data_IF_547281573184
#
_entry.id   IF_547281573184
#
_cell.length_a   1.000
_cell.length_b   1.000
_cell.length_c   1.000
_cell.angle_alpha   90.00
_cell.angle_beta   90.00
_cell.angle_gamma   90.00
#
_symmetry.space_group_name_H-M   'P 1'
#
loop_
_entity.id
_entity.type
_entity.pdbx_description
1 polymer ?
#
# COMPACT_ATOMS: atom_id res chain seq x y z
N UNK A 1 30.58 21.91 12.75
CA UNK A 1 30.31 23.57 12.49
C UNK A 1 28.60 24.12 12.45
N UNK A 2 27.48 22.99 12.34
CA UNK A 2 26.19 23.14 12.08
C UNK A 2 25.46 23.27 13.52
N UNK A 3 26.01 23.20 14.79
CA UNK A 3 26.06 23.38 15.97
C UNK A 3 25.37 24.41 16.96
N UNK A 4 26.04 25.21 16.18
CA UNK A 4 26.46 26.64 17.10
C UNK A 4 25.19 27.46 16.95
N UNK A 5 25.52 27.71 15.20
CA UNK A 5 24.31 28.04 14.34
C UNK A 5 22.63 27.92 15.00
N UNK A 6 22.22 26.97 15.04
CA UNK A 6 21.19 26.63 15.74
C UNK A 6 20.88 26.76 17.24
N UNK A 7 21.24 26.80 17.81
CA UNK A 7 21.84 27.23 19.72
C UNK A 7 21.12 28.56 19.86
N UNK A 8 20.96 29.27 18.74
CA UNK A 8 20.70 30.42 19.16
C UNK A 8 19.31 31.02 18.88
N UNK A 9 18.50 29.72 18.51
CA UNK A 9 17.47 29.48 18.01
C UNK A 9 16.57 28.76 18.98
N UNK A 10 17.64 28.22 20.18
CA UNK A 10 16.61 27.52 21.27
C UNK A 10 16.33 29.20 22.37
N UNK A 11 16.06 29.48 22.50
CA UNK A 11 15.98 31.13 22.98
C UNK A 11 14.83 31.14 23.80
N UNK A 12 13.55 29.94 23.10
CA UNK A 12 12.15 29.90 23.74
C UNK A 12 12.03 29.16 25.39
N UNK A 13 12.88 28.00 25.32
CA UNK A 13 12.65 27.26 26.19
C UNK A 13 13.24 27.77 27.66
N UNK A 14 14.73 28.91 27.45
CA UNK A 14 15.04 28.78 29.03
C UNK A 14 14.44 29.75 29.97
N UNK A 15 13.09 30.61 29.55
CA UNK A 15 12.17 31.01 30.48
C UNK A 15 11.18 30.17 31.18
N UNK A 16 11.16 29.13 31.09
CA UNK A 16 10.44 28.08 31.71
C UNK A 16 11.28 27.15 33.34
N UNK A 17 12.31 27.14 32.17
CA UNK A 17 13.00 25.48 32.73
C UNK A 17 14.26 26.32 33.52
N UNK A 18 14.94 27.55 33.65
CA UNK A 18 16.50 27.58 33.96
C UNK A 18 17.12 27.50 33.22
N UNK A 19 18.29 27.80 34.08
CA UNK A 19 19.58 27.62 32.92
C UNK A 19 20.18 25.79 32.73
N UNK A 20 19.62 25.49 31.74
CA UNK A 20 19.59 24.10 31.67
C UNK A 20 21.01 23.63 31.05
N UNK A 21 21.50 22.49 31.34
CA UNK A 21 22.60 22.45 31.77
C UNK A 21 22.91 20.63 30.51
N UNK A 22 23.79 20.58 29.99
CA UNK A 22 23.87 19.31 29.13
C UNK A 22 24.24 18.28 30.24
N UNK A 23 23.20 16.86 30.16
CA UNK A 23 23.68 15.82 31.25
C UNK A 23 24.47 14.91 30.58
N UNK A 24 25.26 14.97 29.52
CA UNK A 24 25.95 14.65 28.48
C UNK A 24 26.65 14.80 27.54
N UNK A 25 27.20 14.08 26.96
CA UNK A 25 27.49 14.44 25.15
C UNK A 25 26.33 14.66 24.15
N UNK A 26 26.55 15.41 23.39
CA UNK A 26 24.75 15.73 22.42
C UNK A 26 25.39 14.41 21.43
N UNK A 27 24.43 13.60 21.34
CA UNK A 27 24.17 12.93 20.65
C UNK A 27 22.82 13.24 19.56
N UNK A 28 23.09 13.45 18.18
CA UNK A 28 22.18 13.42 17.16
C UNK A 28 21.93 11.61 16.62
N UNK A 29 20.52 11.48 16.27
CA UNK A 29 19.77 10.14 15.26
C UNK A 29 19.32 10.79 14.38
N UNK A 30 20.01 10.42 12.91
CA UNK A 30 19.15 10.57 12.02
C UNK A 30 17.44 9.89 11.75
N UNK A 31 16.35 10.65 11.45
CA UNK A 31 15.66 10.06 11.17
C UNK A 31 15.12 9.24 9.95
N UNK A 32 16.23 8.60 9.57
CA UNK A 32 16.52 8.15 8.22
C UNK A 32 14.92 6.88 7.82
N UNK A 33 14.21 7.02 6.89
CA UNK A 33 13.47 5.77 6.30
C UNK A 33 14.61 4.50 6.47
N UNK A 34 13.94 3.56 6.81
CA UNK A 34 14.67 2.27 7.04
C UNK A 34 13.64 0.74 7.22
N UNK A 35 13.68 -0.15 6.10
CA UNK A 35 13.23 -0.87 6.21
C UNK A 35 14.20 -2.20 7.25
N UNK A 36 13.50 -2.66 8.09
CA UNK A 36 14.31 -3.37 8.93
C UNK A 36 14.37 -5.20 8.04
N UNK A 37 15.24 -5.78 8.26
CA UNK A 37 15.11 -7.22 7.98
C UNK A 37 14.51 -8.15 8.74
N UNK A 38 14.02 -9.17 8.13
CA UNK A 38 13.35 -10.45 8.65
C UNK A 38 11.99 -9.62 9.07
N UNK A 39 11.15 -9.07 8.30
CA UNK A 39 10.21 -8.65 8.88
C UNK A 39 8.78 -9.68 9.38
N UNK A 40 8.92 -10.96 8.87
CA UNK A 40 8.37 -12.13 9.48
C UNK A 40 8.56 -13.60 8.68
N UNK A 41 8.57 -14.17 9.87
CA UNK A 41 8.50 -15.85 9.63
C UNK A 41 7.80 -16.59 10.25
N UNK A 42 8.04 -18.08 10.85
CA UNK A 42 6.96 -18.68 11.11
C UNK A 42 6.30 -18.61 12.83
N UNK A 43 7.46 -17.68 13.37
CA UNK A 43 7.37 -17.93 14.49
C UNK A 43 7.22 -16.44 15.12
N UNK A 44 7.70 -15.14 14.46
CA UNK A 44 7.55 -13.91 15.01
C UNK A 44 7.39 -12.58 13.57
N UNK A 45 6.88 -11.70 14.15
CA UNK A 45 6.46 -11.00 13.67
C UNK A 45 6.70 -9.68 13.74
N UNK A 46 7.38 -8.14 12.95
CA UNK A 46 7.60 -7.21 13.17
C UNK A 46 6.35 -5.83 12.86
N UNK A 47 6.09 -5.58 13.34
CA UNK A 47 5.11 -3.89 13.25
C UNK A 47 5.43 -2.69 13.65
N UNK A 48 4.81 -1.53 12.57
CA UNK A 48 5.21 -0.33 13.17
C UNK A 48 7.06 -0.24 12.97
N UNK A 49 7.50 0.71 13.88
CA UNK A 49 8.19 1.03 13.86
C UNK A 49 9.47 -0.24 13.99
N UNK A 50 9.34 -1.27 14.53
CA UNK A 50 9.96 -2.65 14.63
C UNK A 50 10.32 -3.09 13.20
N UNK A 51 9.19 -2.83 12.64
CA UNK A 51 9.35 -3.39 11.10
C UNK A 51 10.14 -2.49 9.58
N UNK A 52 9.44 -1.05 10.07
CA UNK A 52 10.19 0.00 8.91
C UNK A 52 9.68 1.37 9.40
N UNK A 53 10.38 2.07 9.47
CA UNK A 53 10.40 3.88 10.16
C UNK A 53 10.51 4.52 8.32
N UNK A 54 9.36 5.35 8.41
CA UNK A 54 9.16 6.35 7.55
C UNK A 54 10.20 8.20 8.01
N UNK A 55 10.22 8.96 7.25
CA UNK A 55 9.97 10.24 7.34
C UNK A 55 9.26 10.54 7.81
N UNK A 56 9.47 11.51 9.63
CA UNK A 56 7.86 11.92 9.97
C UNK A 56 7.61 13.67 9.54
N UNK A 57 7.73 13.83 8.28
CA UNK A 57 7.11 14.89 7.43
C UNK A 57 5.49 15.18 7.44
N UNK A 58 5.00 14.23 8.16
CA UNK A 58 3.76 14.66 8.01
C UNK A 58 2.71 13.92 9.22
N UNK A 59 3.85 13.58 10.45
CA UNK A 59 3.24 12.65 11.37
C UNK A 59 2.30 11.62 11.05
N UNK A 60 2.55 10.67 10.19
CA UNK A 60 1.83 9.35 10.05
C UNK A 60 2.30 8.49 10.75
N UNK A 61 3.36 8.19 11.54
CA UNK A 61 3.69 7.10 11.85
C UNK A 61 2.76 6.44 13.00
N UNK A 62 2.40 6.75 13.45
CA UNK A 62 0.81 6.08 14.45
C UNK A 62 0.14 5.22 13.42
N UNK A 63 -0.44 5.82 12.37
CA UNK A 63 -1.24 5.60 11.56
C UNK A 63 -0.99 4.50 10.36
N UNK A 64 0.53 4.26 10.16
CA UNK A 64 1.08 3.07 9.66
C UNK A 64 1.33 1.86 10.36
N UNK A 65 1.38 2.45 12.07
CA UNK A 65 1.44 1.43 12.61
C UNK A 65 0.13 0.75 12.87
N UNK A 66 -1.05 1.10 13.33
CA UNK A 66 -2.07 0.50 12.84
C UNK A 66 -2.53 0.28 11.67
N UNK A 67 -2.47 0.81 10.34
CA UNK A 67 -2.33 0.30 9.26
C UNK A 67 -1.26 -1.47 9.21
N UNK A 68 -0.42 -1.27 9.28
CA UNK A 68 0.25 -2.37 9.48
C UNK A 68 -0.35 -3.51 9.92
N UNK A 69 -1.18 -2.95 11.65
CA UNK A 69 -1.58 -4.13 12.15
C UNK A 69 -2.58 -4.96 11.57
N UNK A 70 -3.38 -4.01 10.04
CA UNK A 70 -4.60 -4.97 9.79
C UNK A 70 -3.83 -6.02 8.50
N UNK A 71 -2.54 -6.20 8.07
CA UNK A 71 -2.36 -7.10 7.60
C UNK A 71 -1.07 -8.27 8.25
N UNK A 72 -0.78 -7.86 9.86
CA UNK A 72 -0.18 -8.40 10.83
C UNK A 72 -1.86 -9.89 11.43
N UNK A 73 -2.82 -8.80 11.39
CA UNK A 73 -3.43 -9.58 12.56
C UNK A 73 -4.01 -11.38 11.43
N UNK A 74 -4.29 -11.63 10.38
CA UNK A 74 -4.66 -12.22 9.51
C UNK A 74 -3.17 -13.23 9.02
N UNK A 75 -1.80 -12.45 8.89
CA UNK A 75 -0.84 -13.60 8.92
C UNK A 75 -1.02 -14.31 9.71
N UNK A 76 -0.52 -13.45 11.08
CA UNK A 76 -0.47 -14.47 12.60
C UNK A 76 -1.34 -15.15 12.69
N UNK A 77 -2.80 -15.22 12.20
CA UNK A 77 -3.84 -16.00 12.08
C UNK A 77 -3.44 -17.37 11.82
N UNK A 78 -3.38 -17.12 10.33
CA UNK A 78 -3.17 -18.19 9.02
C UNK A 78 -1.58 -18.98 9.62
N UNK A 79 -0.68 -18.12 9.95
CA UNK A 79 0.70 -18.86 10.52
C UNK A 79 -0.02 -19.83 12.05
N UNK A 80 -1.00 -19.67 12.72
CA UNK A 80 -1.10 -20.38 13.81
C UNK A 80 -2.22 -21.26 14.09
N UNK A 81 -2.79 -20.93 12.69
CA UNK A 81 -4.45 -21.81 12.33
C UNK A 81 -4.39 -23.07 11.41
N UNK A 82 -3.70 -22.61 10.13
CA UNK A 82 -2.74 -22.74 9.09
C UNK A 82 -1.72 -22.87 8.49
N UNK A 83 -0.55 -23.83 9.66
CA UNK A 83 0.88 -23.81 9.41
C UNK A 83 1.36 -23.92 7.95
N UNK A 84 0.71 -24.97 7.40
CA UNK A 84 1.06 -25.50 5.73
C UNK A 84 1.04 -24.52 4.92
N UNK A 85 0.57 -23.46 5.42
CA UNK A 85 0.29 -21.87 4.61
C UNK A 85 1.28 -21.23 5.00
N UNK A 86 2.38 -21.09 5.57
CA UNK A 86 3.35 -20.63 6.07
C UNK A 86 4.10 -19.69 4.84
N UNK A 87 4.55 -20.19 4.38
CA UNK A 87 5.31 -19.59 2.71
C UNK A 87 4.00 -18.12 2.72
N UNK A 88 3.11 -18.78 2.17
CA UNK A 88 2.06 -17.76 1.70
C UNK A 88 1.66 -16.49 2.61
N UNK A 89 1.75 -16.84 3.67
CA UNK A 89 0.92 -15.69 4.41
C UNK A 89 2.52 -14.77 5.19
N UNK A 90 3.57 -15.57 5.14
CA UNK A 90 4.90 -14.37 5.50
C UNK A 90 5.29 -14.02 3.85
N UNK A 91 4.95 -14.48 3.08
CA UNK A 91 5.48 -13.55 1.12
C UNK A 91 4.16 -12.45 1.33
N UNK A 92 3.11 -12.47 1.75
CA UNK A 92 2.02 -11.31 1.75
C UNK A 92 2.24 -10.45 2.50
N UNK A 93 2.81 -10.71 4.14
CA UNK A 93 3.07 -9.90 5.06
C UNK A 93 4.35 -9.19 4.39
N UNK A 94 5.68 -9.63 4.23
CA UNK A 94 6.84 -9.10 3.02
C UNK A 94 6.43 -8.20 2.36
N UNK A 95 5.70 -8.61 1.40
CA UNK A 95 4.91 -7.93 0.27
C UNK A 95 4.54 -6.66 0.98
N UNK A 96 3.78 -6.79 1.42
CA UNK A 96 2.38 -5.32 2.23
C UNK A 96 3.34 -4.00 2.57
N UNK A 97 4.70 -5.00 4.02
CA UNK A 97 5.43 -4.20 4.34
C UNK A 97 6.13 -3.25 3.56
N UNK A 98 6.90 -4.43 2.50
CA UNK A 98 8.16 -3.51 1.61
C UNK A 98 7.21 -2.35 0.60
N UNK A 99 6.01 -2.61 0.44
CA UNK A 99 5.05 -1.52 -0.59
C UNK A 99 4.82 -0.54 -0.13
N UNK A 100 4.54 -0.67 1.13
CA UNK A 100 4.16 0.56 1.87
C UNK A 100 5.19 1.60 2.32
N UNK A 101 6.44 0.80 2.83
CA UNK A 101 7.88 1.28 2.79
C UNK A 101 8.18 2.17 1.37
N UNK A 102 8.34 1.38 0.27
CA UNK A 102 8.36 2.28 -0.94
C UNK A 102 7.63 3.59 -1.21
N UNK A 103 6.55 3.22 -0.87
CA UNK A 103 5.40 4.22 -1.14
C UNK A 103 5.39 5.31 0.03
N UNK A 104 5.89 5.16 0.89
CA UNK A 104 6.35 6.47 1.78
C UNK A 104 7.57 6.93 1.90
N UNK A 105 8.55 6.23 1.20
CA UNK A 105 9.84 7.15 0.47
C UNK A 105 9.75 7.47 -0.84
N UNK A 106 8.93 7.47 -1.90
CA UNK A 106 8.51 8.06 -2.63
C UNK A 106 7.94 9.11 -2.44
N UNK A 107 7.04 9.24 -1.46
CA UNK A 107 5.80 10.60 -1.09
C UNK A 107 7.14 11.37 -0.20
N UNK A 108 7.88 10.76 0.57
CA UNK A 108 9.16 11.80 0.86
C UNK A 108 9.83 12.55 -0.07
N UNK A 109 10.29 11.85 -0.82
CA UNK A 109 11.15 12.60 -1.99
C UNK A 109 10.58 13.62 -2.63
N UNK A 110 9.49 13.39 -3.13
CA UNK A 110 8.36 14.61 -3.69
C UNK A 110 8.53 15.83 -2.44
N UNK A 111 8.41 15.31 -1.55
CA UNK A 111 8.25 16.77 -0.61
C UNK A 111 9.49 17.47 -0.54
N UNK A 112 10.29 16.32 -0.63
CA UNK A 112 11.94 17.02 -0.72
C UNK A 112 11.72 18.02 -1.91
N UNK A 113 11.85 17.42 -3.15
CA UNK A 113 11.38 17.87 -4.49
C UNK A 113 11.05 19.34 -4.45
N UNK A 114 9.79 19.25 -3.59
CA UNK A 114 9.37 20.28 -3.52
C UNK A 114 9.65 21.71 -2.92
N UNK A 115 10.60 21.37 -2.00
CA UNK A 115 11.45 22.00 -1.86
C UNK A 115 12.48 22.99 -2.43
N UNK A 116 12.62 24.50 -2.98
CA UNK A 116 13.75 24.68 -4.01
C UNK A 116 14.50 26.12 -3.17
N UNK A 117 14.23 26.15 -2.19
CA UNK A 117 15.30 27.41 -1.37
C UNK A 117 16.74 26.75 -1.38
N UNK A 118 16.83 25.49 -0.84
CA UNK A 118 18.10 25.37 -1.03
C UNK A 118 18.19 24.07 -1.66
N UNK A 119 18.03 23.62 -3.03
CA UNK A 119 18.26 22.83 -3.86
C UNK A 119 19.86 22.36 -3.67
N UNK A 120 20.59 23.29 -3.66
CA UNK A 120 22.19 22.94 -3.95
C UNK A 120 22.88 22.47 -2.79
N UNK A 121 21.80 22.52 -1.78
CA UNK A 121 22.62 22.35 -0.29
C UNK A 121 22.67 20.25 0.20
N UNK A 122 23.67 19.89 0.27
CA UNK A 122 23.87 18.42 0.35
C UNK A 122 22.74 17.56 0.77
N UNK A 123 22.11 18.26 1.88
CA UNK A 123 20.86 17.41 2.69
C UNK A 123 19.51 17.71 2.10
N UNK A 124 19.13 18.25 1.20
CA UNK A 124 18.03 18.24 0.36
C UNK A 124 18.66 17.48 -1.00
N UNK A 125 19.70 17.93 -1.42
CA UNK A 125 20.20 16.91 -2.58
C UNK A 125 20.27 15.24 -2.28
N UNK A 126 20.40 14.43 -1.46
CA UNK A 126 20.49 13.55 -1.26
C UNK A 126 19.09 12.46 -0.40
N UNK A 127 17.85 13.55 -0.12
CA UNK A 127 16.67 13.26 0.00
C UNK A 127 15.60 13.38 -1.02
N UNK A 128 16.15 14.12 -2.31
CA UNK A 128 15.56 14.37 -3.60
C UNK A 128 15.26 13.47 -4.43
N UNK A 129 16.77 12.37 -4.08
CA UNK A 129 16.83 11.39 -5.20
C UNK A 129 15.63 10.33 -5.15
N UNK A 130 15.90 9.88 -6.54
CA UNK A 130 14.59 8.75 -7.11
C UNK A 130 15.29 7.77 -6.35
N UNK A 131 14.54 6.75 -6.13
CA UNK A 131 14.63 5.32 -5.92
C UNK A 131 14.32 4.86 -7.29
N UNK A 132 14.94 3.39 -7.24
CA UNK A 132 14.02 2.76 -8.39
C UNK A 132 12.66 2.68 -7.98
N UNK A 133 11.66 2.79 -9.01
CA UNK A 133 10.33 2.20 -9.16
C UNK A 133 10.34 0.95 -9.35
N UNK A 134 9.31 0.07 -8.64
CA UNK A 134 8.91 -1.18 -8.93
C UNK A 134 8.79 -0.87 -11.00
N UNK A 135 9.34 -2.12 -11.10
CA UNK A 135 8.63 -2.52 -12.87
C UNK A 135 7.11 -2.09 -12.82
N UNK A 136 6.76 -1.26 -14.08
CA UNK A 136 5.47 -0.57 -14.22
C UNK A 136 4.61 -1.92 -14.68
N UNK A 137 3.62 -2.36 -13.72
CA UNK A 137 2.64 -3.14 -14.71
C UNK A 137 2.17 -3.56 -16.19
N UNK A 138 2.62 -3.82 -16.93
CA UNK A 138 2.07 -3.13 -18.61
C UNK A 138 0.52 -2.99 -18.89
N UNK A 139 -0.45 -4.27 -18.74
CA UNK A 139 -1.29 -3.87 -19.04
C UNK A 139 -2.20 -4.37 -17.97
N UNK A 140 -3.50 -4.66 -17.58
CA UNK A 140 -4.52 -5.03 -16.25
C UNK A 140 -4.68 -6.98 -16.92
N UNK A 141 -3.95 -7.51 -16.21
CA UNK A 141 -4.57 -8.87 -16.12
C UNK A 141 -5.14 -9.84 -14.52
N UNK A 142 -5.63 -10.76 -14.71
CA UNK A 142 -5.97 -11.72 -13.70
C UNK A 142 -4.93 -12.06 -13.15
N UNK A 143 -4.31 -11.80 -11.92
CA UNK A 143 -3.10 -13.13 -11.18
C UNK A 143 -3.99 -13.17 -10.47
N UNK A 144 -3.33 -14.51 -10.04
CA UNK A 144 -3.47 -14.93 -8.46
C UNK A 144 -2.91 -14.63 -7.51
N UNK A 145 -2.97 -14.15 -6.24
CA UNK A 145 -2.55 -13.20 -5.19
C UNK A 145 -2.66 -13.81 -4.01
N UNK A 146 -1.91 -13.58 -2.87
CA UNK A 146 -2.58 -13.40 -1.70
C UNK A 146 -3.35 -12.57 -1.01
N UNK A 147 -4.72 -13.02 -0.74
CA UNK A 147 -5.46 -12.00 -0.38
C UNK A 147 -6.08 -12.13 1.56
N UNK A 148 -6.37 -11.68 1.69
CA UNK A 148 -7.07 -11.08 3.18
C UNK A 148 -8.48 -12.37 3.00
N UNK A 149 -9.17 -13.05 3.37
CA UNK A 149 -10.34 -14.14 3.38
C UNK A 149 -10.56 -14.27 4.55
N UNK A 150 -11.91 -13.68 5.28
CA UNK A 150 -12.38 -14.55 6.70
C UNK A 150 -11.24 -14.29 7.68
N UNK A 151 -10.17 -13.56 7.69
CA UNK A 151 -9.04 -13.44 8.64
C UNK A 151 -7.79 -14.38 8.29
N UNK A 152 -7.77 -14.70 7.01
CA UNK A 152 -7.15 -15.97 6.76
C UNK A 152 -6.24 -15.21 5.43
N UNK A 153 -5.09 -15.86 4.94
CA UNK A 153 -4.04 -15.33 3.96
C UNK A 153 -4.58 -16.88 3.30
N UNK A 154 -5.35 -16.25 2.02
CA UNK A 154 -5.64 -17.22 1.11
C UNK A 154 -5.03 -16.93 -0.49
N UNK A 155 -4.93 -18.00 -1.30
CA UNK A 155 -4.73 -17.49 -2.81
C UNK A 155 -6.21 -17.38 -3.52
N UNK A 156 -6.53 -15.87 -4.24
CA UNK A 156 -7.57 -15.26 -5.04
C UNK A 156 -6.58 -14.81 -6.06
N UNK A 157 -7.99 -14.92 -7.61
CA UNK A 157 -7.44 -13.90 -8.38
C UNK A 157 -7.86 -12.36 -8.11
N UNK A 158 -6.86 -11.82 -8.49
CA UNK A 158 -7.68 -9.92 -8.66
C UNK A 158 -7.05 -9.70 -9.85
N UNK A 159 -7.42 -8.28 -10.40
CA UNK A 159 -7.12 -7.81 -11.67
C UNK A 159 -6.22 -6.90 -10.96
N UNK A 160 -4.82 -7.06 -11.31
CA UNK A 160 -4.19 -6.21 -11.43
C UNK A 160 -4.11 -5.17 -12.83
N UNK A 161 -3.92 -3.89 -12.80
CA UNK A 161 -4.14 -2.77 -13.69
C UNK A 161 -2.48 -1.70 -13.46
N UNK A 162 -1.83 -1.07 -14.26
CA UNK A 162 -1.08 -0.05 -14.30
C UNK A 162 -1.50 0.50 -12.66
N UNK A 163 -2.71 1.70 -12.41
CA UNK A 163 -3.17 2.20 -11.50
C UNK A 163 -2.83 1.43 -10.27
N UNK A 164 -3.52 -0.07 -10.59
CA UNK A 164 -3.59 -0.88 -9.37
C UNK A 164 -2.92 -1.88 -9.17
N UNK A 165 -1.47 -1.97 -8.98
CA UNK A 165 -0.18 -2.59 -9.20
C UNK A 165 -0.44 -4.25 -8.21
N UNK A 166 -1.31 -3.61 -7.05
CA UNK A 166 -1.37 -4.64 -6.33
C UNK A 166 -2.73 -5.38 -6.28
N UNK A 167 -3.24 -5.10 -7.31
CA UNK A 167 -4.60 -5.74 -7.29
C UNK A 167 -5.75 -5.40 -6.78
N UNK A 168 -7.35 -5.43 -7.81
CA UNK A 168 -8.31 -5.52 -7.51
C UNK A 168 -8.78 -6.59 -7.13
N UNK A 169 -9.48 -6.74 -5.89
CA UNK A 169 -10.32 -8.33 -5.96
C UNK A 169 -12.12 -7.60 -6.21
N UNK A 170 -11.89 -6.57 -5.23
CA UNK A 170 -14.01 -6.00 -5.23
C UNK A 170 -13.91 -4.92 -5.18
N UNK A 171 -14.98 -4.59 -6.28
CA UNK A 171 -15.41 -3.13 -6.46
C UNK A 171 -16.94 -3.03 -6.02
N UNK A 172 -17.29 -2.04 -5.10
CA UNK A 172 -18.58 -2.22 -4.67
C UNK A 172 -19.56 -3.67 -4.19
N UNK A 173 -18.43 -4.37 -4.08
CA UNK A 173 -19.05 -5.24 -3.06
C UNK A 173 -18.66 -6.56 -4.41
N UNK A 174 -18.49 -6.65 -5.25
CA UNK A 174 -18.43 -7.49 -6.55
C UNK A 174 -16.90 -8.05 -6.60
N UNK A 175 -16.89 -9.17 -6.54
CA UNK A 175 -15.79 -9.68 -7.23
C UNK A 175 -15.48 -9.63 -8.87
N UNK A 176 -14.37 -9.75 -9.16
CA UNK A 176 -13.95 -8.56 -10.66
C UNK A 176 -13.77 -9.97 -11.10
N UNK A 177 -12.94 -10.59 -10.23
CA UNK A 177 -12.76 -12.12 -10.86
C UNK A 177 -13.80 -12.91 -11.79
N UNK A 178 -14.67 -13.27 -10.64
CA UNK A 178 -16.28 -13.65 -11.10
C UNK A 178 -16.69 -12.83 -11.82
N UNK A 179 -16.84 -11.86 -11.77
CA UNK A 179 -17.40 -10.71 -12.76
C UNK A 179 -17.02 -10.85 -14.21
N UNK A 180 -15.63 -11.13 -14.37
CA UNK A 180 -15.23 -10.94 -15.75
C UNK A 180 -15.37 -12.99 -16.01
N UNK A 181 -15.20 -14.07 -15.42
CA UNK A 181 -15.70 -15.02 -15.61
C UNK A 181 -17.07 -15.24 -16.16
N UNK A 182 -17.98 -14.62 -15.62
CA UNK A 182 -19.43 -14.73 -15.74
C UNK A 182 -19.49 -14.16 -17.10
N UNK A 183 -19.47 -12.99 -17.34
CA UNK A 183 -19.11 -12.48 -18.91
C UNK A 183 -18.71 -13.47 -19.96
N UNK A 184 -17.35 -14.07 -19.95
CA UNK A 184 -16.95 -15.27 -21.03
C UNK A 184 -17.82 -16.30 -20.94
N UNK A 185 -18.33 -16.56 -20.35
CA UNK A 185 -18.84 -18.15 -20.35
C UNK A 185 -20.57 -18.29 -20.57
N UNK A 186 -21.14 -16.65 -20.68
CA UNK A 186 -22.26 -17.15 -21.02
C UNK A 186 -22.61 -16.55 -22.83
N UNK A 187 -23.52 -17.74 -23.31
CA UNK A 187 -24.02 -17.72 -24.61
C UNK A 187 -24.58 -16.74 -24.68
N UNK A 188 -24.77 -15.81 -24.64
CA UNK A 188 -25.60 -14.87 -24.99
C UNK A 188 -25.20 -13.49 -24.01
N UNK A 189 -25.33 -12.51 -24.61
CA UNK A 189 -24.86 -11.20 -24.21
C UNK A 189 -25.17 -10.97 -22.71
N UNK A 190 -24.86 -10.54 -21.65
CA UNK A 190 -25.00 -11.09 -19.97
C UNK A 190 -25.70 -9.71 -19.89
N UNK A 191 -26.82 -9.44 -19.34
CA UNK A 191 -27.48 -8.73 -18.85
C UNK A 191 -27.08 -7.94 -17.39
N UNK A 192 -27.31 -6.57 -16.85
CA UNK A 192 -26.76 -6.41 -15.50
C UNK A 192 -27.57 -7.14 -14.71
N UNK A 193 -28.98 -7.38 -14.92
CA UNK A 193 -29.81 -8.05 -13.83
C UNK A 193 -29.29 -9.65 -13.91
N UNK A 194 -28.94 -10.36 -14.77
CA UNK A 194 -28.52 -11.54 -14.54
C UNK A 194 -27.14 -12.03 -14.16
N UNK A 195 -26.16 -10.94 -14.39
CA UNK A 195 -25.10 -10.98 -13.56
C UNK A 195 -25.54 -10.56 -11.90
N UNK A 196 -25.88 -9.74 -11.47
CA UNK A 196 -26.38 -9.95 -10.57
C UNK A 196 -27.42 -10.58 -9.34
N UNK A 197 -27.72 -11.28 -10.22
CA UNK A 197 -28.41 -12.73 -9.45
C UNK A 197 -27.56 -13.56 -9.71
N UNK A 198 -26.68 -13.81 -10.48
CA UNK A 198 -25.31 -15.16 -10.41
C UNK A 198 -24.65 -14.81 -9.04
N UNK A 199 -23.89 -13.22 -9.20
CA UNK A 199 -23.16 -12.94 -8.00
C UNK A 199 -23.86 -12.64 -6.55
N UNK A 200 -24.84 -12.79 -6.51
CA UNK A 200 -25.51 -12.66 -5.30
C UNK A 200 -25.69 -11.07 -4.72
N UNK A 201 -25.46 -10.53 -5.56
CA UNK A 201 -25.30 -8.81 -5.58
C UNK A 201 -26.89 -8.00 -6.07
N UNK A 202 -26.82 -6.86 -5.46
CA UNK A 202 -27.65 -5.92 -6.09
C UNK A 202 -27.49 -5.46 -7.31
N UNK A 203 -27.97 -5.01 -8.51
CA UNK A 203 -27.87 -4.91 -9.63
C UNK A 203 -26.98 -3.62 -9.64
N UNK A 204 -27.47 -2.50 -8.98
CA UNK A 204 -26.32 -1.10 -8.87
C UNK A 204 -24.59 -1.42 -8.91
N UNK A 205 -24.61 -2.75 -7.60
CA UNK A 205 -23.28 -2.84 -7.03
C UNK A 205 -22.58 -3.64 -8.71
N UNK A 206 -23.19 -4.59 -9.51
CA UNK A 206 -22.90 -4.59 -10.91
C UNK A 206 -22.24 -3.52 -11.55
N UNK A 207 -23.49 -2.69 -11.81
CA UNK A 207 -23.10 -1.63 -12.65
C UNK A 207 -21.48 -0.81 -12.73
N UNK A 208 -22.14 -0.10 -10.57
CA UNK A 208 -20.54 0.65 -10.52
C UNK A 208 -19.37 -0.28 -10.76
N UNK A 209 -19.33 -1.91 -11.24
CA UNK A 209 -18.27 -2.44 -10.99
C UNK A 209 -18.14 -2.57 -12.18
N UNK A 210 -19.17 -2.76 -13.33
CA UNK A 210 -18.72 -2.61 -14.56
C UNK A 210 -18.59 -1.25 -15.15
N UNK A 211 -18.92 -0.06 -14.68
CA UNK A 211 -18.76 1.88 -14.79
C UNK A 211 -17.13 1.56 -14.42
N UNK A 212 -16.55 1.26 -13.10
CA UNK A 212 -15.20 1.34 -12.58
C UNK A 212 -14.14 0.59 -14.03
N UNK A 213 -14.65 -0.49 -14.14
CA UNK A 213 -13.57 -1.23 -15.33
C UNK A 213 -14.01 -0.43 -16.50
N UNK A 214 -14.88 -0.18 -16.46
CA UNK A 214 -15.06 0.75 -18.37
C UNK A 214 -13.62 1.82 -18.34
N UNK A 215 -13.51 3.23 -17.10
CA UNK A 215 -12.76 3.76 -16.90
C UNK A 215 -10.99 3.13 -16.96
N UNK A 216 -11.17 2.06 -16.92
CA UNK A 216 -9.30 1.23 -17.50
C UNK A 216 -9.19 1.27 -18.79
N UNK A 217 -8.09 1.77 -19.34
CA UNK A 217 -7.65 2.56 -20.49
C UNK A 217 -7.86 0.81 -21.39
N UNK A 218 -7.19 -0.30 -20.61
CA UNK A 218 -7.13 -1.45 -21.49
C UNK A 218 -8.58 -2.32 -21.33
N UNK A 219 -9.50 -2.20 -20.81
CA UNK A 219 -10.95 -2.67 -20.79
C UNK A 219 -11.01 -2.81 -22.57
N UNK A 220 -10.86 -2.07 -22.84
CA UNK A 220 -11.71 -2.22 -24.35
C UNK A 220 -10.80 -2.86 -25.12
N UNK A 221 -9.38 -3.43 -24.74
CA UNK A 221 -8.81 -4.35 -25.42
C UNK A 221 -8.09 -5.78 -25.46
N UNK A 222 -8.51 -6.05 -23.56
CA UNK A 222 -7.91 -7.37 -23.48
C UNK A 222 -9.30 -8.22 -22.39
N UNK A 223 -10.11 -7.40 -22.46
CA UNK A 223 -11.23 -8.13 -21.56
C UNK A 223 -12.71 -8.57 -22.43
N UNK A 224 -12.77 -7.90 -23.71
CA UNK A 224 -14.18 -8.14 -24.26
C UNK A 224 -15.38 -8.48 -24.04
N UNK A 225 -15.63 -7.60 -22.80
CA UNK A 225 -17.07 -8.21 -22.52
C UNK A 225 -18.26 -6.70 -23.06
N UNK A 226 -18.96 -7.27 -23.74
CA UNK A 226 -19.89 -6.09 -24.73
C UNK A 226 -21.07 -6.36 -23.43
N UNK A 227 -21.79 -5.61 -22.46
CA UNK A 227 -22.74 -5.60 -22.06
C UNK A 227 -23.92 -4.08 -22.56
N UNK A 228 -24.71 -4.52 -23.44
CA UNK A 228 -25.99 -3.88 -24.01
C UNK A 228 -26.75 -2.05 -22.97
N UNK A 229 -26.94 -3.10 -21.89
CA UNK A 229 -27.00 -1.54 -20.76
C UNK A 229 -26.25 -0.81 -20.56
N UNK A 230 -24.93 -0.56 -21.03
CA UNK A 230 -23.59 -0.10 -20.76
C UNK A 230 -23.61 0.85 -22.08
N UNK A 231 -24.45 0.50 -23.67
CA UNK A 231 -24.54 1.47 -24.97
C UNK A 231 -25.08 2.50 -24.35
N UNK A 232 -25.06 3.35 -23.94
CA UNK A 232 -25.98 4.45 -23.88
C UNK A 232 -24.85 5.88 -23.34
#
# INVERSE_FOLDING_TARGET
>A
MLHERLSRYLKLIPRELGTLSPLGPVVSRGIQATLRSGLVDASYLRVGDAAYTCDPLSGHGMYEAISGAFAAAPTINTLLTRPEREALACGFYRERAQSLFRQRLAMAGELYRGETRWADQAFWRSRSELLDEPEPVPNASLVTTPVVEHGLIVERPVLVTPENPRGVRFVAGVDLADLLSLTKTMDREPSIASLAQRLSVAPRQVMAALTWLQQLPEFAQGFGITIPELRT
#
